data_IF_833962047592
#
_entry.id   IF_833962047592
#
_cell.length_a   1.000
_cell.length_b   1.000
_cell.length_c   1.000
_cell.angle_alpha   90.00
_cell.angle_beta   90.00
_cell.angle_gamma   90.00
#
_symmetry.space_group_name_H-M   'P 1'
#
loop_
_entity.id
_entity.type
_entity.pdbx_description
1 polymer ?
#
# COMPACT_ATOMS: atom_id res chain seq x y z
N UNK A 1 18.54 8.26 -17.71
CA UNK A 1 19.02 9.39 -17.65
C UNK A 1 18.61 10.70 -17.66
N UNK A 2 17.47 10.49 -18.14
CA UNK A 2 16.88 11.43 -17.88
C UNK A 2 16.50 11.84 -16.56
N UNK A 3 16.09 10.89 -16.08
CA UNK A 3 15.63 10.92 -14.34
C UNK A 3 16.80 11.61 -13.15
N UNK A 4 17.85 11.22 -14.06
CA UNK A 4 19.05 11.65 -12.91
C UNK A 4 19.31 12.93 -13.45
N UNK A 5 18.96 13.49 -14.89
CA UNK A 5 18.94 15.08 -14.82
C UNK A 5 18.25 15.69 -14.28
N UNK A 6 16.62 15.64 -14.07
CA UNK A 6 15.59 16.28 -13.10
C UNK A 6 16.07 16.27 -12.03
N UNK A 7 16.75 15.08 -11.55
CA UNK A 7 17.28 15.18 -10.03
C UNK A 7 18.36 16.34 -9.85
N UNK A 8 19.09 16.24 -10.74
CA UNK A 8 19.99 17.09 -10.71
C UNK A 8 19.83 18.56 -10.74
N UNK A 9 18.95 19.11 -11.45
CA UNK A 9 18.31 20.22 -12.03
C UNK A 9 17.47 21.04 -11.00
N UNK A 10 16.79 20.01 -10.32
CA UNK A 10 15.87 20.50 -9.04
C UNK A 10 16.70 20.69 -7.83
N UNK A 11 17.87 19.82 -7.41
CA UNK A 11 18.57 20.08 -6.70
C UNK A 11 19.34 21.85 -6.60
N UNK A 12 20.00 21.69 -7.98
CA UNK A 12 20.26 22.99 -8.23
C UNK A 12 19.86 24.48 -7.95
N UNK A 13 18.36 24.07 -8.73
CA UNK A 13 17.45 24.81 -8.44
C UNK A 13 17.18 25.32 -6.99
N UNK A 14 16.87 24.43 -5.68
CA UNK A 14 16.93 24.33 -4.72
C UNK A 14 18.32 25.26 -3.44
N UNK A 15 19.07 25.20 -4.17
CA UNK A 15 20.02 25.27 -3.91
C UNK A 15 20.36 26.49 -4.19
N UNK A 16 20.28 27.26 -5.44
CA UNK A 16 19.81 28.71 -6.02
C UNK A 16 18.87 29.16 -5.21
N UNK A 17 17.88 28.81 -5.08
CA UNK A 17 16.72 29.63 -4.72
C UNK A 17 16.75 29.65 -3.21
N UNK A 18 17.19 28.76 -2.48
CA UNK A 18 17.95 28.90 -0.58
C UNK A 18 19.38 30.04 -0.65
N UNK A 19 20.17 30.28 -1.67
CA UNK A 19 20.78 31.22 -1.82
C UNK A 19 19.84 32.68 -2.06
N UNK A 20 19.27 32.51 -2.86
CA UNK A 20 18.52 33.77 -3.33
C UNK A 20 17.83 34.47 -2.03
N UNK A 21 16.62 33.62 -1.44
CA UNK A 21 15.72 33.68 -0.69
C UNK A 21 16.06 33.86 0.59
N UNK A 22 17.56 33.63 1.29
CA UNK A 22 17.79 33.51 2.38
C UNK A 22 17.96 34.97 3.11
N UNK A 23 17.94 36.17 2.15
CA UNK A 23 17.72 37.59 2.58
C UNK A 23 16.51 37.45 3.46
N UNK A 24 15.75 36.47 2.77
CA UNK A 24 13.77 37.08 3.68
C UNK A 24 13.37 35.78 4.04
N UNK A 25 13.84 35.64 5.78
CA UNK A 25 13.37 33.64 6.06
C UNK A 25 12.28 33.42 5.82
N UNK A 26 10.85 34.80 6.08
CA UNK A 26 9.53 34.31 6.36
C UNK A 26 9.11 34.26 4.84
N UNK A 27 9.51 34.84 3.86
CA UNK A 27 9.39 34.64 2.49
C UNK A 27 9.50 33.09 2.47
N UNK A 28 10.79 32.61 2.27
CA UNK A 28 11.37 31.50 2.08
C UNK A 28 10.48 30.72 3.06
N UNK A 29 10.45 30.70 3.90
CA UNK A 29 9.34 29.32 5.15
C UNK A 29 7.88 29.22 4.49
N UNK A 30 7.57 30.65 4.07
CA UNK A 30 6.26 30.12 3.61
C UNK A 30 5.77 29.64 2.23
N UNK A 31 6.78 29.78 1.13
CA UNK A 31 6.99 29.43 0.04
C UNK A 31 6.85 27.79 -0.26
N UNK A 32 8.04 27.64 0.70
CA UNK A 32 8.51 26.02 1.48
C UNK A 32 7.37 25.10 2.18
N UNK A 33 6.35 26.16 2.77
CA UNK A 33 5.39 25.66 3.30
C UNK A 33 4.30 25.21 2.47
N UNK A 34 3.69 26.04 1.20
CA UNK A 34 3.33 26.34 -0.10
C UNK A 34 3.61 25.00 -0.48
N UNK A 35 4.72 24.71 -1.36
CA UNK A 35 5.15 24.25 -2.08
C UNK A 35 4.90 22.41 -1.47
N UNK A 36 5.74 22.48 -0.47
CA UNK A 36 5.69 20.56 0.68
C UNK A 36 4.21 20.05 0.74
N UNK A 37 3.24 21.51 1.32
CA UNK A 37 1.61 21.12 1.59
C UNK A 37 0.98 20.79 0.64
N UNK A 38 1.22 21.61 -0.77
CA UNK A 38 0.43 21.21 -2.28
C UNK A 38 0.90 20.06 -2.68
N UNK A 39 2.18 19.39 -2.53
CA UNK A 39 2.88 18.39 -3.30
C UNK A 39 1.96 17.06 -2.31
N UNK A 40 2.30 17.22 -1.02
CA UNK A 40 1.14 16.29 -0.01
C UNK A 40 -0.50 16.36 -0.60
N UNK A 41 -0.68 17.35 -0.60
CA UNK A 41 -2.60 17.47 -0.75
C UNK A 41 -2.50 16.60 -2.28
N UNK A 42 -1.62 17.31 -3.08
CA UNK A 42 -1.75 16.28 -4.60
C UNK A 42 -1.90 14.88 -4.34
N UNK A 43 -0.76 14.73 -3.80
CA UNK A 43 -0.57 13.12 -3.51
C UNK A 43 -1.65 12.30 -2.98
N UNK A 44 -2.17 12.66 -1.78
CA UNK A 44 -3.96 12.52 -1.34
C UNK A 44 -4.62 12.19 -2.10
N UNK A 45 -4.62 13.55 -3.32
CA UNK A 45 -5.83 13.45 -4.48
C UNK A 45 -5.71 12.52 -5.38
N UNK A 46 -4.61 11.91 -5.60
CA UNK A 46 -4.13 11.42 -6.97
C UNK A 46 -4.60 9.75 -6.06
N UNK A 47 -4.18 9.43 -4.79
CA UNK A 47 -4.67 8.59 -3.93
C UNK A 47 -5.92 8.25 -4.48
N UNK A 48 -7.12 9.13 -3.89
CA UNK A 48 -8.16 9.23 -3.20
C UNK A 48 -9.36 9.00 -4.71
N UNK A 49 -8.00 9.15 -6.10
CA UNK A 49 -8.85 9.02 -7.04
C UNK A 49 -8.58 8.16 -7.88
N UNK A 50 -7.33 7.20 -7.63
CA UNK A 50 -7.36 5.98 -8.09
C UNK A 50 -7.62 5.07 -7.28
N UNK A 51 -7.99 5.38 -6.11
CA UNK A 51 -8.10 4.35 -5.23
C UNK A 51 -7.47 2.67 -5.04
N UNK A 52 -6.65 2.81 -5.45
CA UNK A 52 -5.46 1.72 -4.87
C UNK A 52 -4.60 2.04 -3.78
N UNK A 53 -5.45 1.74 -3.10
CA UNK A 53 -4.67 2.02 -1.29
C UNK A 53 -3.83 0.59 -1.01
N UNK A 54 -3.20 -0.21 -1.82
CA UNK A 54 -2.34 -1.07 -1.62
C UNK A 54 -1.16 -0.92 -2.05
N UNK A 55 -0.74 -0.02 -3.08
CA UNK A 55 0.52 0.51 -3.38
C UNK A 55 0.90 1.63 -1.59
N UNK A 56 -0.02 1.78 -0.97
CA UNK A 56 0.22 3.08 0.25
C UNK A 56 0.72 1.96 1.37
N UNK A 57 2.44 2.35 1.46
CA UNK A 57 2.94 1.82 2.81
C UNK A 57 2.34 2.54 4.08
N UNK A 58 1.15 1.77 5.09
CA UNK A 58 1.06 2.03 6.42
C UNK A 58 2.24 2.82 7.16
N UNK A 59 3.08 2.42 7.53
CA UNK A 59 4.45 2.39 7.96
C UNK A 59 4.85 3.82 7.78
N UNK A 60 4.71 4.08 6.21
CA UNK A 60 5.78 4.90 5.85
C UNK A 60 4.47 6.38 6.61
N UNK A 61 3.01 6.34 6.31
CA UNK A 61 2.32 7.50 6.14
C UNK A 61 2.40 7.80 8.15
N UNK A 62 2.45 6.28 8.70
CA UNK A 62 2.57 6.74 10.39
C UNK A 62 3.83 7.20 10.94
N UNK A 63 4.82 7.01 10.03
CA UNK A 63 6.18 7.25 10.28
C UNK A 63 6.36 9.34 10.16
N UNK A 64 5.40 9.59 9.06
CA UNK A 64 5.56 10.33 8.61
C UNK A 64 4.94 11.24 9.33
N UNK A 65 3.47 11.14 9.62
CA UNK A 65 2.59 11.32 10.88
C UNK A 65 3.76 12.05 12.36
N UNK A 66 4.39 10.50 12.49
CA UNK A 66 4.69 10.73 14.11
C UNK A 66 6.09 12.20 13.48
N UNK A 67 7.25 11.99 12.55
CA UNK A 67 7.92 13.27 12.10
C UNK A 67 7.38 14.63 12.24
N UNK A 68 6.27 14.66 11.48
CA UNK A 68 5.30 15.89 11.41
C UNK A 68 5.02 16.49 12.70
N UNK A 69 4.40 15.39 13.82
CA UNK A 69 3.94 16.21 14.82
C UNK A 69 5.12 16.45 15.38
N UNK A 70 6.20 15.92 15.83
CA UNK A 70 7.34 16.33 16.49
C UNK A 70 7.63 17.38 15.85
N UNK A 71 8.14 17.66 14.60
CA UNK A 71 8.79 19.19 14.17
C UNK A 71 7.35 19.94 14.13
N UNK A 72 6.23 19.81 14.27
CA UNK A 72 5.05 20.86 14.33
C UNK A 72 5.18 21.63 16.03
N UNK A 73 5.92 20.50 16.96
CA UNK A 73 5.88 20.97 18.59
C UNK A 73 7.29 21.32 19.05
N UNK A 74 8.08 21.10 18.22
CA UNK A 74 9.33 22.12 17.49
C UNK A 74 8.96 23.41 17.40
N UNK A 75 8.62 23.87 16.24
CA UNK A 75 7.99 25.03 15.85
C UNK A 75 7.26 25.19 17.05
N UNK A 76 5.93 24.91 17.69
CA UNK A 76 6.01 25.93 18.52
C UNK A 76 6.90 26.09 19.92
N UNK A 77 8.18 25.19 20.09
CA UNK A 77 8.85 26.10 21.15
C UNK A 77 10.08 27.01 20.78
N UNK A 78 10.20 27.13 19.02
CA UNK A 78 10.81 28.01 19.05
C UNK A 78 10.42 29.32 18.20
N UNK A 79 8.90 29.13 18.45
CA UNK A 79 8.00 30.21 17.71
C UNK A 79 8.29 30.52 16.43
N UNK A 80 8.40 29.20 15.46
CA UNK A 80 8.59 29.21 13.83
C UNK A 80 6.98 29.50 13.39
N UNK A 81 6.35 30.41 12.81
CA UNK A 81 4.79 29.91 12.14
C UNK A 81 5.01 29.81 11.38
N UNK A 82 5.84 29.40 9.93
CA UNK A 82 6.03 28.52 8.76
C UNK A 82 6.28 27.38 9.13
N UNK A 83 7.19 26.94 9.87
CA UNK A 83 7.44 25.34 10.44
C UNK A 83 6.15 24.73 11.03
N UNK A 84 5.47 25.50 12.54
CA UNK A 84 4.70 25.16 12.93
C UNK A 84 3.43 24.38 11.86
N UNK A 85 3.19 25.65 11.09
CA UNK A 85 1.75 25.63 9.99
C UNK A 85 1.78 24.77 8.92
N UNK A 86 2.80 24.58 8.67
CA UNK A 86 3.38 23.74 7.39
C UNK A 86 3.29 22.03 8.03
N UNK A 87 4.20 21.54 9.37
CA UNK A 87 4.01 20.40 9.52
C UNK A 87 2.74 19.87 10.61
N UNK A 88 1.97 20.68 10.69
CA UNK A 88 0.83 21.01 11.22
C UNK A 88 -0.17 20.22 10.22
N UNK A 89 -0.44 21.08 9.30
CA UNK A 89 -1.00 20.76 8.21
C UNK A 89 -0.68 19.63 7.47
N UNK A 90 0.48 19.25 7.40
CA UNK A 90 1.00 17.70 6.58
C UNK A 90 0.64 16.89 7.85
N UNK A 91 0.50 16.85 9.03
CA UNK A 91 -0.29 15.84 9.99
C UNK A 91 -1.49 15.79 9.73
N UNK A 92 -2.50 16.43 9.14
CA UNK A 92 -3.51 16.42 8.86
C UNK A 92 -4.06 15.19 7.96
N UNK A 93 -3.30 16.35 6.84
CA UNK A 93 -3.08 15.34 5.73
C UNK A 93 -3.19 13.56 5.75
N UNK A 94 -1.96 13.97 6.33
CA UNK A 94 -1.05 12.39 6.95
C UNK A 94 -1.90 11.61 7.42
N UNK A 95 -2.84 11.91 9.06
CA UNK A 95 -3.74 11.38 9.66
C UNK A 95 -4.65 11.28 8.64
N UNK A 96 -5.49 12.15 7.79
CA UNK A 96 -6.88 11.76 7.02
C UNK A 96 -6.11 10.29 5.62
N UNK A 97 -5.32 10.11 5.12
CA UNK A 97 -4.90 9.01 4.37
C UNK A 97 -4.72 7.82 5.72
N UNK A 98 -4.11 7.53 6.49
CA UNK A 98 -4.20 6.49 7.54
C UNK A 98 -5.47 6.40 7.91
N UNK A 99 -6.57 7.22 8.22
CA UNK A 99 -7.64 6.83 8.44
C UNK A 99 -8.72 6.30 7.10
N UNK A 100 -7.92 6.78 5.91
CA UNK A 100 -8.47 6.16 5.01
C UNK A 100 -8.65 4.84 4.60
N UNK A 101 -6.92 4.50 4.75
CA UNK A 101 -6.46 2.86 4.50
C UNK A 101 -7.31 2.06 5.64
N UNK A 102 -7.50 2.33 6.68
CA UNK A 102 -7.65 1.77 7.98
C UNK A 102 -9.06 1.51 7.95
N UNK A 103 -10.11 2.17 7.13
CA UNK A 103 -11.33 2.13 6.66
C UNK A 103 -11.63 1.01 5.60
N UNK A 104 -10.82 1.38 4.33
CA UNK A 104 -10.84 0.46 3.38
C UNK A 104 -9.99 -1.01 3.94
N UNK A 105 -8.89 -0.83 4.58
CA UNK A 105 -8.22 -2.61 5.43
C UNK A 105 -9.15 -3.32 5.85
N UNK A 106 -10.19 -2.33 6.51
CA UNK A 106 -11.41 -3.13 7.42
C UNK A 106 -11.66 -4.49 6.42
N UNK A 107 -11.40 -5.65 7.15
CA UNK A 107 -10.97 -6.91 6.70
C UNK A 107 -12.42 -7.09 5.69
N UNK A 108 -12.38 -7.57 4.18
CA UNK A 108 -13.44 -8.70 3.50
C UNK A 108 -12.83 -9.55 3.49
N UNK A 109 -12.34 -9.59 4.94
CA UNK A 109 -12.77 -11.37 5.61
C UNK A 109 -14.37 -11.17 6.12
N UNK A 110 -14.82 -10.31 6.56
CA UNK A 110 -16.30 -10.05 6.89
C UNK A 110 -17.05 -10.20 5.50
N UNK A 111 -16.79 -9.63 4.21
CA UNK A 111 -17.46 -10.06 3.06
C UNK A 111 -17.57 -11.33 2.43
N UNK A 112 -16.32 -12.28 2.75
CA UNK A 112 -16.29 -13.84 2.11
C UNK A 112 -17.11 -14.30 3.83
N UNK A 113 -16.92 -13.87 4.81
CA UNK A 113 -17.99 -14.50 5.73
C UNK A 113 -19.41 -14.34 5.60
N UNK A 114 -19.58 -13.08 4.84
CA UNK A 114 -20.85 -12.93 4.56
C UNK A 114 -21.44 -14.05 3.33
N UNK A 115 -20.34 -13.94 2.60
CA UNK A 115 -20.85 -14.80 1.25
C UNK A 115 -21.08 -15.99 1.44
N UNK A 116 -20.54 -16.48 2.12
CA UNK A 116 -20.07 -17.43 3.00
C UNK A 116 -21.30 -18.58 3.74
N UNK A 117 -21.68 -17.00 4.23
CA UNK A 117 -23.11 -17.44 5.21
C UNK A 117 -24.51 -17.45 4.46
N UNK A 118 -24.09 -16.29 3.17
CA UNK A 118 -25.03 -16.19 2.41
C UNK A 118 -25.70 -17.33 1.44
N UNK A 119 -24.38 -18.07 0.92
CA UNK A 119 -24.87 -19.34 0.33
C UNK A 119 -25.18 -20.69 1.05
N UNK A 120 -26.47 -20.99 0.98
CA UNK A 120 -26.96 -21.82 1.35
C UNK A 120 -26.48 -23.18 0.15
N UNK A 121 -25.44 -23.89 1.13
CA UNK A 121 -25.77 -25.63 0.57
C UNK A 121 -23.91 -25.40 -0.19
N UNK A 122 -22.84 -24.19 -0.01
CA UNK A 122 -21.57 -24.83 -1.25
C UNK A 122 -20.97 -25.27 0.15
N UNK A 123 -20.37 -27.06 -0.23
CA UNK A 123 -19.94 -27.68 -0.04
C UNK A 123 -18.29 -27.66 -0.81
N UNK A 124 -17.81 -27.06 0.26
CA UNK A 124 -15.97 -26.91 -0.04
C UNK A 124 -15.07 -28.38 0.30
N UNK A 125 -15.23 -28.58 -1.31
CA UNK A 125 -14.58 -29.98 -1.95
C UNK A 125 -12.85 -29.85 -1.78
N UNK A 126 -11.90 -29.98 -0.54
CA UNK A 126 -10.65 -30.02 -0.60
C UNK A 126 -10.26 -31.04 -1.74
N UNK A 127 -9.15 -30.80 -2.49
CA UNK A 127 -8.53 -31.74 -3.25
C UNK A 127 -7.63 -32.92 -2.52
N UNK A 128 -7.96 -34.01 -2.85
CA UNK A 128 -7.23 -35.05 -2.09
C UNK A 128 -5.84 -35.42 -2.69
N UNK A 129 -5.10 -35.86 -1.57
CA UNK A 129 -3.38 -35.16 -1.58
C UNK A 129 -2.16 -36.18 -1.44
N UNK A 130 -3.26 -37.53 -1.36
CA UNK A 130 -2.65 -38.87 -1.56
C UNK A 130 -3.00 -39.64 -2.46
N UNK A 131 -1.71 -40.16 -3.08
CA UNK A 131 -1.63 -42.08 -3.74
C UNK A 131 -1.26 -42.79 -3.31
N UNK A 132 -1.84 -44.19 -3.23
CA UNK A 132 -0.94 -45.62 -2.23
C UNK A 132 -0.12 -45.78 -3.53
N UNK A 133 0.89 -47.35 -2.76
CA UNK A 133 1.52 -47.90 -3.48
C UNK A 133 0.92 -48.64 -4.27
N UNK A 134 1.51 -49.76 -5.41
CA UNK A 134 0.65 -50.66 -5.84
C UNK A 134 1.71 -51.58 -5.19
N UNK A 135 0.61 -53.08 -4.49
CA UNK A 135 1.73 -54.46 -3.65
C UNK A 135 1.07 -55.45 -5.01
N UNK A 136 1.89 -56.09 -5.00
CA UNK A 136 1.33 -56.82 -6.29
C UNK A 136 1.16 -58.65 -5.47
N UNK A 137 -0.46 -58.62 -5.34
CA UNK A 137 -0.74 -59.91 -5.10
C UNK A 137 -1.76 -59.43 -3.51
N UNK A 138 -2.15 -57.95 -4.14
CA UNK A 138 -2.95 -57.40 -3.11
C UNK A 138 -4.13 -57.56 -3.32
N UNK A 139 -5.51 -57.52 -2.94
CA UNK A 139 -6.78 -57.57 -3.33
C UNK A 139 -7.42 -56.35 -4.19
N UNK A 140 -8.11 -56.41 -5.11
CA UNK A 140 -8.15 -55.45 -6.41
C UNK A 140 -9.08 -54.33 -5.21
N UNK A 141 -8.90 -53.27 -4.80
CA UNK A 141 -9.47 -52.58 -4.34
C UNK A 141 -10.79 -52.13 -4.55
N UNK A 142 -11.89 -52.21 -3.24
CA UNK A 142 -13.24 -52.17 -3.49
C UNK A 142 -13.41 -51.37 -4.27
N UNK A 143 -14.54 -51.74 -5.76
CA UNK A 143 -14.63 -50.24 -6.45
C UNK A 143 -15.18 -48.99 -5.75
N UNK A 144 -14.82 -48.50 -5.93
CA UNK A 144 -14.71 -47.05 -5.36
C UNK A 144 -15.84 -46.26 -6.25
N UNK A 145 -17.09 -45.87 -5.52
CA UNK A 145 -17.94 -45.18 -6.42
C UNK A 145 -17.93 -44.08 -7.21
N UNK A 146 -18.00 -43.29 -8.48
CA UNK A 146 -17.33 -42.93 -9.25
C UNK A 146 -17.57 -41.17 -8.69
N UNK A 147 -19.15 -41.39 -7.52
CA UNK A 147 -18.66 -39.86 -6.61
C UNK A 147 -18.29 -39.44 -5.85
N UNK A 148 -16.83 -40.93 -5.74
CA UNK A 148 -15.78 -40.23 -4.23
C UNK A 148 -14.27 -39.75 -5.43
N UNK A 149 -14.19 -39.49 -6.39
CA UNK A 149 -13.41 -38.75 -7.00
C UNK A 149 -12.85 -37.48 -7.71
N UNK A 150 -14.04 -36.77 -7.32
CA UNK A 150 -14.45 -35.59 -7.85
C UNK A 150 -13.53 -34.07 -6.71
N UNK A 151 -12.34 -33.81 -7.44
CA UNK A 151 -11.63 -32.62 -7.42
C UNK A 151 -10.55 -32.23 -6.64
N UNK A 152 -10.12 -30.90 -6.66
CA UNK A 152 -8.95 -30.26 -7.85
C UNK A 152 -7.73 -30.13 -7.61
N UNK A 153 -6.76 -30.30 -8.96
CA UNK A 153 -5.03 -30.34 -8.84
C UNK A 153 -4.31 -30.75 -10.35
N UNK A 154 -3.79 -29.88 -10.86
CA UNK A 154 -2.94 -29.90 -12.09
C UNK A 154 -3.21 -30.54 -13.31
N UNK A 155 -3.68 -29.50 -14.41
CA UNK A 155 -3.17 -29.41 -15.87
C UNK A 155 -2.68 -27.70 -16.38
N UNK A 156 -1.88 -27.40 -16.42
CA UNK A 156 -0.20 -27.97 -16.90
C UNK A 156 0.86 -27.16 -17.12
N UNK A 157 1.71 -27.01 -17.66
CA UNK A 157 2.45 -26.18 -18.79
C UNK A 157 3.14 -27.02 -19.49
N UNK A 158 2.41 -27.30 -20.62
CA UNK A 158 3.51 -27.58 -22.10
C UNK A 158 3.96 -26.39 -22.71
N UNK A 159 5.05 -26.19 -21.88
CA UNK A 159 5.70 -25.47 -22.31
C UNK A 159 7.06 -26.07 -22.73
N UNK A 160 7.87 -27.44 -22.88
CA UNK A 160 8.46 -28.26 -23.28
C UNK A 160 8.56 -27.71 -24.76
N UNK A 161 10.26 -26.91 -24.85
CA UNK A 161 10.77 -27.07 -26.24
C UNK A 161 10.18 -27.05 -27.39
N UNK A 162 10.63 -25.94 -27.78
CA UNK A 162 10.99 -25.56 -29.05
C UNK A 162 12.62 -24.89 -29.35
N UNK A 163 13.40 -25.54 -29.90
CA UNK A 163 14.82 -25.53 -30.37
C UNK A 163 15.97 -24.16 -29.95
#
# INVERSE_FOLDING_TARGET
>A
MKSVYIVVVTAMLALLATYFLSPWPVALGTVAAWVTTGSFFLQVLHIIRNRDTKALSLGMWSALFFGVSCWTWYGFRVSDVPVMTANGLTALLAFSVIVLKLYHERPAKNQLRRKLRAMPGVILRPRIRRLRPYTPGEAPLPEQDPVSLQDPVSMSPLSKLKK
#
